data_IF_510065382316
#
_entry.id   IF_510065382316
#
_cell.length_a   1.000
_cell.length_b   1.000
_cell.length_c   1.000
_cell.angle_alpha   90.00
_cell.angle_beta   90.00
_cell.angle_gamma   90.00
#
_symmetry.space_group_name_H-M   'P 1'
#
loop_
_entity.id
_entity.type
_entity.pdbx_description
1 polymer ?
#
# COMPACT_ATOMS: atom_id res chain seq x y z
N UNK A 1 37.53 1.13 -6.81
CA UNK A 1 36.20 0.99 -7.36
C UNK A 1 35.43 2.17 -6.74
N UNK A 2 35.44 3.37 -7.53
CA UNK A 2 35.22 4.80 -7.46
C UNK A 2 33.52 4.63 -6.91
N UNK A 3 33.44 5.83 -6.09
CA UNK A 3 32.13 5.93 -4.88
C UNK A 3 31.05 6.00 -6.13
N UNK A 4 30.83 6.12 -7.03
CA UNK A 4 29.83 6.66 -7.86
C UNK A 4 29.31 5.52 -8.79
N UNK A 5 30.50 4.15 -8.57
CA UNK A 5 30.18 2.88 -9.15
C UNK A 5 29.27 2.14 -8.01
N UNK A 6 29.64 2.46 -6.59
CA UNK A 6 29.18 1.73 -5.87
C UNK A 6 27.57 2.07 -5.48
N UNK A 7 27.34 3.34 -5.39
CA UNK A 7 26.16 3.97 -5.25
C UNK A 7 24.96 3.41 -6.01
N UNK A 8 25.33 3.38 -7.46
CA UNK A 8 24.87 3.17 -8.66
C UNK A 8 24.59 1.12 -8.37
N UNK A 9 25.52 0.50 -7.85
CA UNK A 9 25.51 -0.53 -8.05
C UNK A 9 23.98 -0.91 -6.68
N UNK A 10 24.46 -0.64 -5.94
CA UNK A 10 23.86 -0.54 -4.92
C UNK A 10 22.09 0.25 -4.99
N UNK A 11 21.53 1.06 -5.52
CA UNK A 11 20.61 1.38 -5.97
C UNK A 11 20.08 0.38 -7.18
N UNK A 12 20.52 0.19 -7.98
CA UNK A 12 20.13 -0.66 -8.97
C UNK A 12 19.34 -1.83 -7.98
N UNK A 13 20.18 -2.56 -6.83
CA UNK A 13 20.19 -3.61 -6.05
C UNK A 13 18.77 -3.32 -5.69
N UNK A 14 18.70 -2.70 -4.98
CA UNK A 14 17.41 -2.27 -4.16
C UNK A 14 15.63 -1.96 -4.73
N UNK A 15 15.90 -1.59 -6.26
CA UNK A 15 15.17 -1.26 -6.73
C UNK A 15 14.68 -2.51 -7.50
N UNK A 16 15.42 -3.93 -8.00
CA UNK A 16 15.04 -5.14 -8.46
C UNK A 16 14.39 -5.97 -6.98
N UNK A 17 14.92 -5.43 -6.19
CA UNK A 17 14.61 -5.96 -4.86
C UNK A 17 13.26 -5.44 -4.18
N UNK A 18 13.24 -4.53 -4.67
CA UNK A 18 11.92 -3.63 -4.12
C UNK A 18 10.57 -4.26 -4.90
N UNK A 19 10.87 -4.41 -6.87
CA UNK A 19 9.93 -4.84 -7.55
C UNK A 19 9.73 -6.19 -7.06
N UNK A 20 10.60 -7.25 -6.87
CA UNK A 20 11.25 -8.78 -6.47
C UNK A 20 9.63 -8.56 -5.13
N UNK A 21 9.93 -8.00 -4.05
CA UNK A 21 8.96 -8.01 -2.88
C UNK A 21 7.98 -7.45 -3.20
N UNK A 22 7.44 -6.80 -4.01
CA UNK A 22 6.09 -5.85 -3.84
C UNK A 22 5.90 -6.82 -4.73
N UNK A 23 6.20 -8.01 -5.87
CA UNK A 23 5.25 -8.78 -6.46
C UNK A 23 5.01 -9.84 -5.70
N UNK A 24 5.82 -10.47 -4.82
CA UNK A 24 5.53 -11.34 -3.23
C UNK A 24 4.60 -11.00 -2.61
N UNK A 25 4.75 -9.87 -2.08
CA UNK A 25 4.40 -9.86 -1.09
C UNK A 25 3.51 -8.05 -0.92
N UNK A 26 3.66 -7.34 -1.71
CA UNK A 26 3.46 -5.99 -1.48
C UNK A 26 3.88 -5.67 -0.28
N UNK A 27 3.76 -5.58 0.79
CA UNK A 27 4.39 -5.20 2.26
C UNK A 27 6.01 -5.32 1.96
N UNK A 28 6.60 -6.00 1.64
CA UNK A 28 8.02 -6.44 1.93
C UNK A 28 8.54 -5.70 1.17
N UNK A 29 8.38 -5.01 -0.52
CA UNK A 29 7.91 -3.63 -0.83
C UNK A 29 8.81 -2.94 -0.36
N UNK A 30 8.19 -2.02 0.65
CA UNK A 30 8.80 -0.82 1.25
C UNK A 30 9.34 -0.74 1.89
N UNK A 31 10.35 -1.65 2.81
CA UNK A 31 11.56 -1.27 3.39
C UNK A 31 12.66 -1.26 2.57
N UNK A 32 12.99 -1.75 0.96
CA UNK A 32 13.96 -1.25 0.36
C UNK A 32 13.49 -0.26 -0.77
N UNK A 33 12.51 0.14 -0.55
CA UNK A 33 12.29 1.35 -1.30
C UNK A 33 12.64 2.61 -0.44
N UNK A 34 12.20 2.76 0.90
CA UNK A 34 13.05 3.38 2.20
C UNK A 34 14.65 3.78 1.79
N UNK A 35 15.21 2.11 1.85
CA UNK A 35 16.18 2.95 2.12
C UNK A 35 17.18 3.05 0.60
N UNK A 36 16.32 3.11 -0.58
CA UNK A 36 16.70 3.84 -1.71
C UNK A 36 16.13 5.36 -1.84
N UNK A 37 15.17 5.42 -0.85
CA UNK A 37 14.64 6.98 -0.94
C UNK A 37 15.89 8.17 0.26
N UNK A 38 16.16 6.84 0.84
CA UNK A 38 17.43 8.10 1.98
C UNK A 38 18.58 7.56 1.17
N UNK A 39 18.98 6.92 0.05
CA UNK A 39 20.01 6.91 -0.53
C UNK A 39 20.17 7.64 -1.63
N UNK A 40 18.93 8.03 -2.49
CA UNK A 40 18.72 8.85 -3.91
C UNK A 40 18.34 10.24 -3.75
N UNK A 41 18.07 10.27 -2.19
CA UNK A 41 16.88 11.72 -2.05
C UNK A 41 15.31 11.54 -2.88
N UNK A 42 14.81 12.81 -2.56
CA UNK A 42 13.86 13.19 -2.71
C UNK A 42 13.42 13.05 -4.49
N UNK A 43 13.85 13.74 -5.22
CA UNK A 43 13.65 13.97 -6.83
C UNK A 43 14.11 12.43 -7.14
N UNK A 44 14.97 12.01 -7.17
CA UNK A 44 15.88 11.06 -8.01
C UNK A 44 14.44 9.89 -7.78
N UNK A 45 14.72 9.50 -6.32
CA UNK A 45 13.91 8.58 -5.84
C UNK A 45 12.36 8.35 -6.55
N UNK A 46 11.68 9.42 -6.82
CA UNK A 46 10.48 9.44 -7.52
C UNK A 46 10.78 9.74 -9.01
N UNK A 47 11.18 9.80 -9.29
CA UNK A 47 11.92 9.94 -11.06
C UNK A 47 12.18 8.32 -11.32
N UNK A 48 12.58 8.20 -10.61
CA UNK A 48 13.12 6.86 -10.62
C UNK A 48 12.02 5.75 -10.82
N UNK A 49 11.18 5.10 -9.65
CA UNK A 49 10.02 4.94 -9.26
C UNK A 49 8.98 5.04 -10.51
N UNK A 50 8.69 6.14 -10.89
CA UNK A 50 7.44 6.49 -11.56
C UNK A 50 8.03 5.95 -13.43
N UNK A 51 9.03 6.38 -13.17
CA UNK A 51 9.69 5.66 -14.50
C UNK A 51 9.78 4.17 -14.77
N UNK A 52 10.32 3.60 -13.40
CA UNK A 52 9.84 1.98 -13.39
C UNK A 52 8.19 1.56 -13.71
N UNK A 53 7.68 2.40 -12.87
CA UNK A 53 5.96 2.00 -13.01
C UNK A 53 5.86 2.39 -14.43
N UNK A 54 6.00 3.17 -15.22
CA UNK A 54 5.70 3.58 -16.79
C UNK A 54 6.38 2.05 -17.30
N UNK A 55 7.47 1.73 -16.93
CA UNK A 55 8.25 0.50 -17.96
C UNK A 55 7.06 -0.64 -17.74
N UNK A 56 7.01 -0.70 -16.19
CA UNK A 56 6.04 -2.07 -15.40
C UNK A 56 4.77 -1.98 -16.47
N UNK A 57 4.29 -0.81 -16.24
CA UNK A 57 3.36 -1.01 -17.25
C UNK A 57 2.86 -0.93 -18.59
N UNK A 58 4.29 -0.73 -20.13
CA UNK A 58 3.91 -0.62 -20.95
C UNK A 58 4.08 -2.06 -20.68
N UNK A 59 5.37 -2.85 -20.68
CA UNK A 59 5.05 -4.29 -20.29
C UNK A 59 3.69 -5.26 -20.13
N UNK A 60 3.09 -4.44 -19.34
CA UNK A 60 1.35 -5.11 -19.35
C UNK A 60 1.46 -5.43 -18.09
N UNK A 61 2.19 -5.35 -16.97
CA UNK A 61 2.23 -5.70 -15.78
C UNK A 61 1.64 -4.91 -15.00
N UNK A 62 0.11 -4.09 -15.32
CA UNK A 62 -0.76 -3.20 -14.93
C UNK A 62 -0.78 -3.21 -13.14
N UNK A 63 -1.20 -4.33 -13.37
CA UNK A 63 -1.46 -4.57 -11.00
C UNK A 63 -0.02 -4.17 -10.41
N UNK A 64 1.10 -4.65 -11.32
CA UNK A 64 2.23 -4.51 -10.47
C UNK A 64 2.55 -3.51 -10.86
N UNK A 65 2.38 -2.72 -11.76
CA UNK A 65 3.29 -1.17 -11.82
C UNK A 65 2.22 -0.01 -10.98
N UNK A 66 0.45 -0.43 -10.50
CA UNK A 66 -0.12 0.65 -9.64
C UNK A 66 -0.01 0.19 -8.30
N UNK A 67 0.34 -1.01 -8.11
CA UNK A 67 0.77 -1.26 -6.67
C UNK A 67 2.33 -0.43 -6.50
N UNK A 68 3.33 -0.83 -7.06
CA UNK A 68 4.47 -0.29 -7.13
C UNK A 68 4.33 1.07 -6.58
N UNK A 69 3.52 1.81 -7.79
CA UNK A 69 3.11 3.47 -7.72
C UNK A 69 2.61 3.68 -6.39
N UNK A 70 1.34 3.10 -5.56
CA UNK A 70 1.27 3.35 -4.08
C UNK A 70 2.09 3.47 -3.27
N UNK A 71 2.59 2.16 -3.14
CA UNK A 71 3.85 1.94 -2.43
C UNK A 71 4.71 3.34 -2.40
N UNK A 72 5.20 3.74 -3.86
CA UNK A 72 6.16 4.19 -3.97
C UNK A 72 5.88 5.69 -2.99
N UNK A 73 4.27 5.93 -3.34
CA UNK A 73 4.11 7.27 -2.89
C UNK A 73 3.84 7.30 -1.44
N UNK A 74 3.40 5.79 -0.79
CA UNK A 74 3.28 6.12 0.69
C UNK A 74 4.87 6.15 0.79
N UNK A 75 5.74 5.23 0.53
CA UNK A 75 7.09 5.65 0.94
C UNK A 75 7.86 6.58 1.32
N UNK A 76 7.89 7.58 -0.31
CA UNK A 76 7.74 8.87 -0.47
C UNK A 76 7.84 10.06 0.45
N UNK A 77 6.18 9.50 0.66
CA UNK A 77 5.84 10.70 1.49
C UNK A 77 5.54 10.22 3.15
N UNK A 78 6.01 9.27 3.39
CA UNK A 78 6.16 8.86 4.73
C UNK A 78 7.90 9.82 5.33
N UNK A 79 8.65 9.07 3.90
CA UNK A 79 10.35 9.60 4.16
C UNK A 79 10.10 11.15 4.30
N UNK A 80 9.39 11.68 3.96
CA UNK A 80 9.31 13.33 3.58
C UNK A 80 9.08 13.95 5.02
N UNK A 81 8.04 13.11 5.75
CA UNK A 81 7.45 13.73 6.72
C UNK A 81 8.26 13.54 8.24
N UNK A 82 8.56 12.39 8.31
CA UNK A 82 9.52 11.79 8.28
C UNK A 82 11.10 12.83 9.04
N UNK A 83 11.46 13.01 7.67
CA UNK A 83 12.50 13.98 7.67
C UNK A 83 12.24 15.74 8.20
N UNK A 84 11.27 15.39 8.19
CA UNK A 84 10.49 17.11 8.61
C UNK A 84 10.70 16.89 10.00
N UNK A 85 10.42 15.50 10.69
CA UNK A 85 10.52 15.67 12.30
C UNK A 85 9.07 15.64 12.49
N UNK A 86 8.50 14.62 12.09
CA UNK A 86 7.15 14.74 11.73
C UNK A 86 6.50 13.71 13.03
N UNK A 87 5.32 13.39 13.48
CA UNK A 87 5.38 12.35 14.43
C UNK A 87 4.78 11.21 13.69
N UNK A 88 6.11 9.91 13.61
CA UNK A 88 5.55 8.69 12.35
C UNK A 88 4.59 8.30 12.40
N UNK A 89 3.42 8.24 13.72
CA UNK A 89 2.02 7.62 13.10
C UNK A 89 1.38 8.93 12.47
N UNK A 90 1.31 9.81 12.44
CA UNK A 90 0.50 10.80 11.85
C UNK A 90 1.29 10.97 10.12
N UNK A 91 2.41 10.55 10.15
CA UNK A 91 2.97 10.68 8.88
C UNK A 91 2.88 9.26 8.24
N UNK A 92 2.65 7.78 8.60
CA UNK A 92 2.03 7.01 8.32
C UNK A 92 0.73 7.24 7.84
N UNK A 93 0.06 7.86 9.17
CA UNK A 93 -1.50 7.93 8.53
C UNK A 93 -1.74 8.81 7.24
N UNK A 94 -1.12 10.40 6.76
CA UNK A 94 -1.17 10.75 5.76
C UNK A 94 -0.80 10.76 5.10
N UNK A 95 0.51 9.45 4.75
CA UNK A 95 0.80 9.10 3.64
C UNK A 95 -0.13 7.77 3.10
N UNK A 96 -0.60 7.13 3.79
CA UNK A 96 -1.39 6.15 3.70
C UNK A 96 -2.57 6.84 3.02
N UNK A 97 -3.46 8.03 3.75
CA UNK A 97 -4.54 8.58 2.94
C UNK A 97 -4.15 9.05 1.46
N UNK A 98 -2.96 9.32 1.72
CA UNK A 98 -2.12 10.47 0.22
C UNK A 98 -1.98 9.14 -0.50
N UNK A 99 -1.65 7.94 -0.89
CA UNK A 99 -1.80 6.96 -1.04
C UNK A 99 -3.25 6.30 -1.81
N UNK A 100 -3.95 6.70 -0.90
CA UNK A 100 -5.55 6.30 -1.49
C UNK A 100 -6.22 7.48 -1.80
N UNK A 101 -5.66 8.53 -1.96
CA UNK A 101 -6.42 9.30 -2.76
C UNK A 101 -5.82 9.25 -4.00
N UNK A 102 -4.50 9.01 -4.08
CA UNK A 102 -3.65 8.34 -5.73
C UNK A 102 -4.25 7.53 -6.19
N UNK A 103 -4.51 6.03 -5.36
CA UNK A 103 -5.86 5.40 -5.37
C UNK A 103 -6.99 5.58 -6.20
N UNK A 104 -7.81 6.06 -6.00
CA UNK A 104 -9.26 6.59 -6.20
C UNK A 104 -8.95 7.35 -7.17
N UNK A 105 -8.53 8.35 -7.31
CA UNK A 105 -8.07 9.43 -8.99
C UNK A 105 -7.73 8.54 -9.99
N UNK A 106 -6.71 7.32 -9.67
CA UNK A 106 -6.04 6.56 -10.66
C UNK A 106 -7.56 5.94 -11.07
N UNK A 107 -7.98 4.89 -10.14
CA UNK A 107 -9.34 4.43 -10.69
C UNK A 107 -10.29 5.06 -11.32
N UNK A 108 -10.58 5.94 -10.44
CA UNK A 108 -11.61 6.91 -11.40
C UNK A 108 -11.33 7.55 -12.95
N UNK A 109 -10.25 8.10 -13.14
CA UNK A 109 -9.58 8.40 -14.33
C UNK A 109 -9.76 7.09 -14.96
N UNK A 110 -9.89 5.63 -14.84
CA UNK A 110 -9.55 4.42 -15.30
C UNK A 110 -11.33 4.17 -15.75
N UNK A 111 -12.07 4.54 -14.99
CA UNK A 111 -13.52 4.06 -14.89
C UNK A 111 -14.35 5.26 -16.04
N UNK A 112 -13.78 6.16 -15.40
CA UNK A 112 -14.27 7.44 -17.02
C UNK A 112 -13.94 6.95 -18.34
N UNK A 113 -12.68 6.44 -18.71
CA UNK A 113 -12.60 6.20 -19.76
C UNK A 113 -13.51 4.68 -20.23
N UNK A 114 -13.52 3.72 -19.40
CA UNK A 114 -14.04 2.81 -20.05
C UNK A 114 -15.61 2.71 -20.01
N UNK A 115 -16.24 3.60 -19.42
CA UNK A 115 -17.64 4.07 -19.23
C UNK A 115 -18.30 2.47 -18.20
N UNK A 116 -19.51 2.72 -18.55
CA UNK A 116 -20.73 1.76 -17.57
C UNK A 116 -19.86 0.15 -17.52
N UNK A 117 -18.90 0.03 -18.76
CA UNK A 117 -18.63 -1.62 -18.41
C UNK A 117 -17.18 -1.85 -17.50
N UNK A 118 -17.08 -1.06 -16.74
CA UNK A 118 -15.67 -0.63 -15.92
C UNK A 118 -16.31 -2.22 -14.54
N UNK A 119 -16.78 -2.04 -14.14
CA UNK A 119 -17.44 -3.68 -13.13
C UNK A 119 -17.60 -4.75 -13.83
N UNK A 120 -17.61 -5.11 -15.53
CA UNK A 120 -17.58 -6.21 -15.79
C UNK A 120 -16.49 -6.42 -16.17
N UNK A 121 -15.69 -5.35 -16.73
CA UNK A 121 -14.04 -5.68 -17.23
C UNK A 121 -13.31 -6.15 -15.97
N UNK A 122 -13.48 -5.23 -14.77
CA UNK A 122 -12.64 -5.65 -13.17
C UNK A 122 -13.01 -7.14 -13.16
N UNK A 123 -14.25 -7.37 -13.05
CA UNK A 123 -15.20 -9.36 -12.54
C UNK A 123 -14.04 -9.82 -13.55
N UNK A 124 -14.41 -9.79 -15.05
CA UNK A 124 -13.90 -10.85 -15.68
C UNK A 124 -12.13 -10.59 -15.58
N UNK A 125 -11.48 -10.43 -15.41
CA UNK A 125 -9.99 -9.69 -14.88
C UNK A 125 -9.73 -10.64 -13.62
N UNK A 126 -10.45 -10.35 -12.67
CA UNK A 126 -10.58 -11.16 -11.11
C UNK A 126 -10.89 -12.62 -11.66
N UNK A 127 -11.99 -12.67 -12.63
CA UNK A 127 -12.20 -14.61 -12.74
C UNK A 127 -10.44 -14.99 -13.09
N UNK A 128 -9.56 -14.31 -14.09
CA UNK A 128 -9.03 -14.74 -15.14
C UNK A 128 -7.98 -14.99 -14.01
N UNK A 129 -8.09 -14.00 -13.09
CA UNK A 129 -6.23 -14.36 -12.37
C UNK A 129 -6.65 -15.03 -11.35
N UNK A 130 -7.87 -15.37 -10.51
CA UNK A 130 -8.47 -16.31 -9.77
C UNK A 130 -8.60 -17.70 -10.12
N UNK A 131 -9.17 -18.25 -11.45
CA UNK A 131 -9.42 -19.03 -12.34
C UNK A 131 -8.21 -20.06 -12.17
N UNK A 132 -6.92 -19.75 -12.41
CA UNK A 132 -5.73 -20.29 -12.47
C UNK A 132 -5.29 -20.79 -10.98
N UNK A 133 -5.97 -20.69 -9.88
CA UNK A 133 -5.81 -20.49 -8.31
C UNK A 133 -6.61 -21.58 -8.02
N UNK A 134 -6.36 -22.77 -8.32
CA UNK A 134 -7.32 -23.95 -7.77
C UNK A 134 -7.73 -24.05 -6.30
N UNK A 135 -7.47 -23.40 -6.06
CA UNK A 135 -6.78 -23.16 -3.64
C UNK A 135 -8.57 -22.21 -3.92
N UNK A 136 -8.71 -21.29 -4.72
CA UNK A 136 -9.95 -20.68 -4.54
C UNK A 136 -11.49 -21.35 -4.60
N UNK A 137 -11.24 -21.72 -5.82
CA UNK A 137 -12.81 -22.08 -5.77
C UNK A 137 -13.25 -23.59 -5.29
N UNK A 138 -12.47 -24.56 -4.53
CA UNK A 138 -12.71 -25.60 -4.17
C UNK A 138 -12.70 -25.37 -2.58
N UNK A 139 -12.95 -24.78 -1.89
CA UNK A 139 -12.41 -24.68 -0.40
C UNK A 139 -13.05 -23.60 -0.05
N UNK A 140 -13.35 -22.40 -0.14
CA UNK A 140 -13.71 -21.08 0.35
C UNK A 140 -15.19 -20.99 -0.21
N UNK A 141 -15.41 -21.16 -1.00
CA UNK A 141 -17.09 -20.46 -1.56
C UNK A 141 -17.24 -19.01 -1.91
N UNK A 142 -16.13 -18.56 -1.74
CA UNK A 142 -16.27 -17.15 -2.23
C UNK A 142 -16.66 -16.64 -3.44
N UNK A 143 -18.01 -16.04 -3.58
CA UNK A 143 -18.39 -15.27 -4.61
C UNK A 143 -16.95 -14.16 -4.74
N UNK A 144 -16.65 -14.61 -6.34
CA UNK A 144 -15.41 -13.16 -7.03
C UNK A 144 -15.96 -11.90 -6.96
N UNK A 145 -17.07 -11.79 -6.99
CA UNK A 145 -17.90 -10.54 -6.52
C UNK A 145 -17.63 -9.76 -5.82
N UNK A 146 -17.62 -10.56 -4.74
CA UNK A 146 -17.39 -10.27 -3.13
C UNK A 146 -16.10 -9.65 -2.57
N UNK A 147 -14.97 -10.29 -3.17
CA UNK A 147 -13.88 -10.14 -3.74
C UNK A 147 -13.26 -8.52 -4.38
N UNK A 148 -14.45 -8.58 -5.18
CA UNK A 148 -14.42 -6.86 -5.81
C UNK A 148 -14.68 -5.94 -4.90
N UNK A 149 -15.71 -6.65 -4.12
CA UNK A 149 -16.58 -5.30 -3.12
C UNK A 149 -15.52 -4.98 -2.10
N UNK A 150 -14.64 -6.03 -1.60
CA UNK A 150 -13.69 -5.78 -0.91
C UNK A 150 -12.08 -5.42 -1.07
N UNK A 151 -11.88 -5.17 -2.35
CA UNK A 151 -10.61 -5.01 -3.37
C UNK A 151 -10.39 -3.08 -2.36
N UNK A 152 -11.11 -2.51 -2.02
CA UNK A 152 -10.70 -1.19 -1.76
C UNK A 152 -10.11 -1.27 -0.06
N UNK A 153 -10.54 -2.04 0.96
CA UNK A 153 -10.54 -2.22 1.78
C UNK A 153 -8.83 -3.17 2.04
N UNK A 154 -9.08 -3.93 1.36
CA UNK A 154 -7.87 -4.59 1.04
C UNK A 154 -6.41 -3.37 0.59
N UNK A 155 -6.77 -3.14 -0.29
CA UNK A 155 -5.73 -1.80 -0.74
C UNK A 155 -5.39 -1.10 0.82
N UNK A 156 -6.02 -0.47 1.72
CA UNK A 156 -5.84 0.22 2.43
C UNK A 156 -5.04 -0.62 3.49
N UNK A 157 -5.50 -2.25 3.77
CA UNK A 157 -4.89 -3.04 4.72
C UNK A 157 -3.64 -3.34 4.50
N UNK A 158 -3.10 -3.69 2.65
CA UNK A 158 -2.02 -3.93 2.39
C UNK A 158 -1.21 -2.47 2.97
N UNK A 159 -1.55 -1.23 2.61
CA UNK A 159 -0.72 0.04 2.70
C UNK A 159 -0.45 0.56 4.45
N UNK A 160 -1.52 -0.34 5.03
CA UNK A 160 -1.41 0.35 6.84
C UNK A 160 0.15 -1.08 6.90
N UNK A 161 -0.16 -2.24 6.27
CA UNK A 161 1.20 -3.14 7.34
C UNK A 161 2.25 -2.87 6.48
N UNK A 162 2.03 -2.58 5.11
CA UNK A 162 3.65 -1.90 4.80
C UNK A 162 4.13 -0.86 5.40
N UNK A 163 3.18 0.16 5.90
CA UNK A 163 3.63 1.45 7.01
C UNK A 163 4.11 0.84 8.24
N UNK A 164 3.47 -0.05 8.92
CA UNK A 164 3.64 -0.66 9.93
C UNK A 164 4.81 -1.25 9.90
N UNK A 165 5.29 -1.81 9.07
CA UNK A 165 6.87 -2.46 8.37
C UNK A 165 7.47 -1.40 8.27
N UNK A 166 7.45 -0.66 7.74
CA UNK A 166 8.33 1.15 7.66
C UNK A 166 8.73 1.31 9.21
N UNK A 167 7.83 1.09 9.71
CA UNK A 167 7.89 1.73 11.66
C UNK A 167 8.76 1.27 12.06
N UNK A 168 8.72 0.11 12.11
CA UNK A 168 9.16 -1.39 12.76
C UNK A 168 10.70 -1.35 12.44
N UNK A 169 10.92 -1.66 11.29
CA UNK A 169 12.34 -1.29 10.55
C UNK A 169 13.10 -0.12 10.28
N UNK A 170 12.74 0.85 10.62
CA UNK A 170 13.08 2.17 10.37
C UNK A 170 14.92 2.55 11.40
N UNK A 171 14.89 1.81 12.20
CA UNK A 171 16.18 1.80 12.67
C UNK A 171 17.47 1.14 12.05
N UNK A 172 17.10 0.00 11.26
CA UNK A 172 17.96 -1.00 10.51
C UNK A 172 17.90 -0.12 9.10
N UNK A 173 17.20 0.31 9.24
CA UNK A 173 16.92 0.48 7.18
C UNK A 173 17.65 2.00 7.06
N UNK A 174 17.84 2.84 8.30
CA UNK A 174 18.90 3.93 8.42
C UNK A 174 20.26 3.60 8.13
N UNK A 175 20.59 2.37 9.23
CA UNK A 175 21.60 1.85 9.58
C UNK A 175 22.15 1.55 8.18
N UNK A 176 21.53 0.40 7.73
CA UNK A 176 21.47 -0.01 6.08
C UNK A 176 22.22 0.97 5.07
N UNK A 177 21.15 2.29 5.51
CA UNK A 177 21.42 3.08 4.57
C UNK A 177 22.73 3.87 4.77
N UNK A 178 23.45 3.49 5.55
CA UNK A 178 25.11 4.34 6.41
C UNK A 178 24.17 5.70 6.86
N UNK A 179 22.79 6.18 7.21
CA UNK A 179 22.41 6.87 7.17
C UNK A 179 22.35 6.96 9.01
N UNK A 180 23.39 7.93 9.85
CA UNK A 180 23.02 7.84 11.04
C UNK A 180 22.35 8.93 11.91
N UNK A 181 20.97 8.79 11.44
CA UNK A 181 20.18 8.95 12.24
C UNK A 181 19.21 9.24 13.24
N UNK A 182 19.13 10.13 14.10
CA UNK A 182 18.83 9.65 15.28
C UNK A 182 17.96 8.86 15.65
N UNK A 183 17.81 8.38 16.87
CA UNK A 183 17.44 7.62 17.14
C UNK A 183 15.68 7.86 17.51
N UNK A 184 14.68 6.87 16.25
CA UNK A 184 13.03 7.41 16.45
C UNK A 184 12.97 6.58 17.89
N UNK A 185 12.92 7.82 19.06
CA UNK A 185 11.89 7.61 20.30
C UNK A 185 11.22 6.47 20.24
N UNK A 186 11.20 5.12 20.09
CA UNK A 186 10.47 3.93 19.93
C UNK A 186 9.45 3.98 21.42
N UNK A 187 9.60 4.98 22.51
CA UNK A 187 8.90 4.85 23.61
C UNK A 187 7.19 5.21 22.94
N UNK A 188 7.18 6.18 21.89
CA UNK A 188 6.19 6.30 21.23
C UNK A 188 4.75 5.21 21.42
N UNK A 189 5.30 4.41 20.65
CA UNK A 189 4.67 3.06 20.06
C UNK A 189 4.38 2.31 21.74
N UNK A 190 4.84 2.67 22.76
CA UNK A 190 4.41 1.90 24.05
C UNK A 190 3.60 2.67 25.12
N UNK A 191 3.32 4.02 24.79
CA UNK A 191 1.98 4.99 24.56
C UNK A 191 1.14 5.28 23.96
N UNK A 192 1.06 4.36 22.36
CA UNK A 192 -0.24 4.57 21.64
C UNK A 192 -1.23 3.83 22.19
N UNK A 193 -2.45 4.87 22.18
CA UNK A 193 -3.98 4.44 22.68
C UNK A 193 -4.72 4.68 21.61
N UNK A 194 -5.62 3.62 20.96
CA UNK A 194 -6.48 4.36 20.39
C UNK A 194 -7.13 5.28 20.33
N UNK A 195 -7.72 6.25 19.96
CA UNK A 195 -8.85 7.00 19.83
C UNK A 195 -10.46 6.55 20.30
N UNK A 196 -11.37 6.82 21.21
CA UNK A 196 -12.65 6.81 20.96
C UNK A 196 -13.29 6.37 20.43
N UNK A 197 -12.92 6.84 19.59
CA UNK A 197 -13.68 7.45 18.30
C UNK A 197 -13.98 5.99 17.55
N UNK A 198 -12.34 5.58 17.00
CA UNK A 198 -12.37 4.20 16.42
C UNK A 198 -12.83 3.35 16.77
N UNK A 199 -13.23 2.93 18.31
CA UNK A 199 -14.31 1.95 19.02
C UNK A 199 -15.58 1.90 18.55
N UNK A 200 -15.68 2.96 18.59
CA UNK A 200 -17.14 3.53 18.38
C UNK A 200 -17.42 3.33 16.26
N UNK A 201 -16.28 3.90 15.71
CA UNK A 201 -16.46 3.14 14.30
C UNK A 201 -16.50 2.14 14.18
N UNK A 202 -15.53 1.03 14.77
CA UNK A 202 -15.63 -0.16 15.10
C UNK A 202 -16.49 -0.98 14.90
N UNK A 203 -17.72 -0.75 16.41
CA UNK A 203 -18.69 -0.88 16.60
C UNK A 203 -19.77 -0.71 15.87
N UNK A 204 -19.82 -0.03 14.89
CA UNK A 204 -20.69 0.54 13.94
C UNK A 204 -20.88 0.01 12.65
N UNK A 205 -19.46 -0.41 12.54
CA UNK A 205 -18.84 -1.27 11.28
C UNK A 205 -19.10 -2.61 11.65
N UNK A 206 -19.33 -3.22 12.79
CA UNK A 206 -19.50 -4.70 13.35
C UNK A 206 -21.30 -5.00 12.76
N UNK A 207 -21.68 -3.76 13.55
CA UNK A 207 -23.33 -3.50 13.40
C UNK A 207 -23.80 -3.84 12.02
N UNK A 208 -23.14 -2.93 11.01
CA UNK A 208 -23.30 -2.49 9.49
C UNK A 208 -23.52 -3.44 8.89
N UNK A 209 -22.03 -4.75 9.29
CA UNK A 209 -21.56 -5.36 8.74
C UNK A 209 -22.83 -6.76 8.19
N UNK A 210 -23.43 -7.23 9.75
CA UNK A 210 -24.67 -8.39 10.18
C UNK A 210 -26.16 -7.99 9.73
N UNK A 211 -26.42 -6.49 9.70
CA UNK A 211 -27.53 -5.78 9.51
C UNK A 211 -27.89 -6.33 8.06
N UNK A 212 -28.98 -7.41 7.91
CA UNK A 212 -29.18 -7.52 6.88
C UNK A 212 -30.81 -6.30 6.28
N UNK A 213 -29.99 -5.13 5.74
CA UNK A 213 -30.30 -4.07 5.30
C UNK A 213 -30.56 -4.36 3.56
N UNK A 214 -32.09 -3.68 3.10
CA UNK A 214 -32.25 -3.84 1.95
C UNK A 214 -30.87 -2.90 0.97
N UNK A 215 -30.58 -2.41 1.52
CA UNK A 215 -29.90 -1.03 1.05
C UNK A 215 -28.55 -1.77 1.31
N UNK A 216 -27.97 -2.36 -0.09
CA UNK A 216 -26.74 -3.23 -0.04
C UNK A 216 -25.58 -2.88 -0.58
N UNK A 217 -25.43 -1.21 -0.42
CA UNK A 217 -24.03 -0.67 -0.41
C UNK A 217 -23.53 -0.08 1.03
N UNK A 218 -24.71 -0.06 2.33
CA UNK A 218 -24.27 0.07 3.48
C UNK A 218 -23.33 -1.62 4.14
N UNK A 219 -23.89 -2.09 3.79
CA UNK A 219 -22.92 -3.63 4.06
C UNK A 219 -22.27 -3.25 3.29
N UNK A 220 -21.80 -3.11 2.41
CA UNK A 220 -20.08 -3.33 1.28
C UNK A 220 -19.54 -2.04 1.94
N UNK A 221 -20.04 -0.91 2.73
CA UNK A 221 -18.87 0.40 3.05
C UNK A 221 -18.83 -0.60 4.96
N UNK A 222 -19.81 -1.00 5.77
CA UNK A 222 -19.44 -1.38 6.90
C UNK A 222 -18.30 -2.96 6.91
N UNK A 223 -18.73 -3.56 5.80
CA UNK A 223 -17.50 -4.79 6.36
C UNK A 223 -16.46 -4.39 5.20
N UNK A 224 -16.62 -3.47 4.29
CA UNK A 224 -14.68 -2.51 3.87
C UNK A 224 -14.07 -1.67 5.45
N UNK A 225 -14.79 -1.00 6.05
CA UNK A 225 -14.35 -0.26 7.32
C UNK A 225 -14.01 -1.33 8.56
N UNK A 226 -15.00 -2.39 8.58
CA UNK A 226 -14.92 -3.32 9.87
C UNK A 226 -13.40 -3.96 9.34
N UNK A 227 -12.97 -4.41 7.65
CA UNK A 227 -11.79 -4.53 7.67
C UNK A 227 -10.86 -4.38 8.25
N UNK A 228 -10.74 -2.74 7.70
CA UNK A 228 -9.63 -1.56 8.38
C UNK A 228 -9.48 -1.54 9.75
N UNK A 229 -10.74 -1.32 10.34
CA UNK A 229 -10.66 -1.52 12.14
C UNK A 229 -10.29 -2.47 12.55
N UNK A 230 -10.15 -3.91 12.47
CA UNK A 230 -10.17 -4.93 12.85
C UNK A 230 -8.39 -5.14 12.72
N UNK A 231 -7.43 -4.74 11.74
CA UNK A 231 -6.58 -4.49 11.82
C UNK A 231 -5.51 -3.58 12.54
#
# INVERSE_FOLDING_TARGET
MNPTRRVFFRSSFLVIWAVAMTTVTVVLGAPPLRILRLVMGRLLFFAIALGLSLVLFGVGWKPLAILFLLLTALVGVYSELLDRKWHPISSAAIAVSLSCIFGILGFGLWTLRVGKSWYAQALEYLKATLGGLSFFKTEMGFAVEDLLMQAPSGLVVLLLLASAVLLIMEPRLREWAGTSGREMNTSYLRGFRLPDVFVWVTILSLLGSFVKSDIKWIQVVSVNLLNVCVL
#
